data_IF_126297572137
#
_entry.id   IF_126297572137
#
_cell.length_a   1.000
_cell.length_b   1.000
_cell.length_c   1.000
_cell.angle_alpha   90.00
_cell.angle_beta   90.00
_cell.angle_gamma   90.00
#
_symmetry.space_group_name_H-M   'P 1'
#
loop_
_entity.id
_entity.type
_entity.pdbx_description
1 polymer ?
#
# COMPACT_ATOMS: atom_id res chain seq x y z
N UNK A 1 17.88 -9.18 8.12
CA UNK A 1 16.33 -9.96 7.77
C UNK A 1 17.11 -10.03 6.34
N UNK A 2 16.51 -11.54 5.90
CA UNK A 2 16.69 -12.12 4.83
C UNK A 2 15.89 -11.15 3.56
N UNK A 3 16.33 -10.21 2.55
CA UNK A 3 15.75 -9.39 2.12
C UNK A 3 14.08 -9.76 1.48
N UNK A 4 13.54 -8.54 1.23
CA UNK A 4 12.02 -8.84 0.78
C UNK A 4 11.67 -8.33 -0.46
N UNK A 5 10.71 -9.01 -1.17
CA UNK A 5 10.33 -9.21 -2.74
C UNK A 5 9.28 -7.56 -2.53
N UNK A 6 8.90 -7.19 -3.17
CA UNK A 6 8.23 -5.67 -3.70
C UNK A 6 6.77 -6.69 -5.01
N UNK A 7 5.79 -6.36 -5.32
CA UNK A 7 5.02 -7.24 -6.08
C UNK A 7 4.21 -6.14 -6.51
N UNK A 8 3.97 -5.59 -7.42
CA UNK A 8 3.29 -4.47 -8.15
C UNK A 8 2.43 -4.99 -8.81
N UNK A 9 0.81 -5.45 -8.45
CA UNK A 9 -0.31 -5.85 -9.24
C UNK A 9 -0.71 -4.96 -10.09
N UNK A 10 -0.84 -4.78 -11.42
CA UNK A 10 -1.32 -3.88 -12.31
C UNK A 10 -1.99 -4.73 -13.17
N UNK A 11 -3.72 -3.75 -13.61
CA UNK A 11 -4.77 -4.69 -14.71
C UNK A 11 -4.76 -3.49 -15.81
N UNK A 12 -5.27 -3.75 -16.68
CA UNK A 12 -6.04 -2.51 -17.62
C UNK A 12 -6.96 -2.45 -16.70
N UNK A 13 -8.10 -3.00 -16.63
CA UNK A 13 -9.17 -3.05 -16.44
C UNK A 13 -9.66 -2.19 -15.12
N UNK A 14 -9.85 -1.03 -15.51
CA UNK A 14 -9.66 0.29 -13.92
C UNK A 14 -11.13 1.19 -14.63
N UNK A 15 -11.93 0.66 -13.70
CA UNK A 15 -13.67 1.23 -13.96
C UNK A 15 -13.63 2.63 -13.98
N UNK A 16 -12.57 3.54 -13.13
CA UNK A 16 -12.70 4.90 -12.41
C UNK A 16 -11.79 5.77 -13.84
N UNK A 17 -10.56 4.80 -14.34
CA UNK A 17 -9.66 5.33 -15.33
C UNK A 17 -9.19 4.09 -16.64
N UNK A 18 -10.07 4.02 -18.16
CA UNK A 18 -9.83 3.44 -18.43
C UNK A 18 -8.02 3.56 -18.68
N UNK A 19 -7.10 2.35 -19.18
CA UNK A 19 -5.57 2.29 -19.20
C UNK A 19 -4.57 3.06 -18.71
N UNK A 20 -5.31 3.41 -16.97
CA UNK A 20 -4.25 3.69 -15.63
C UNK A 20 -3.16 3.09 -16.02
N UNK A 21 -3.04 2.20 -15.72
CA UNK A 21 -1.36 1.69 -15.45
C UNK A 21 -0.03 2.07 -16.55
N UNK A 22 -0.61 2.41 -17.38
CA UNK A 22 -0.06 2.85 -18.71
C UNK A 22 -0.31 4.34 -19.39
N UNK A 23 -1.06 4.95 -17.97
CA UNK A 23 -1.21 6.57 -18.42
C UNK A 23 0.06 7.38 -17.81
N UNK A 24 0.45 8.25 -18.46
CA UNK A 24 1.51 9.25 -18.54
C UNK A 24 1.02 10.30 -17.48
N UNK A 25 1.92 10.04 -16.52
CA UNK A 25 1.37 11.28 -14.55
C UNK A 25 2.20 12.00 -14.85
N UNK A 26 3.56 11.73 -15.51
CA UNK A 26 4.70 13.07 -15.17
C UNK A 26 5.60 12.65 -16.08
N UNK A 27 6.52 13.47 -17.26
CA UNK A 27 7.44 13.44 -17.54
C UNK A 27 7.80 11.88 -18.72
N UNK A 28 6.57 11.45 -19.30
CA UNK A 28 6.09 10.32 -20.56
C UNK A 28 6.78 9.02 -20.10
N UNK A 29 6.31 8.83 -18.85
CA UNK A 29 6.47 7.66 -18.32
C UNK A 29 5.24 7.18 -17.71
N UNK A 30 4.53 5.82 -18.06
CA UNK A 30 4.02 4.44 -17.62
C UNK A 30 3.58 4.46 -15.92
N UNK A 31 2.73 5.29 -15.24
CA UNK A 31 2.46 5.58 -13.89
C UNK A 31 3.04 3.79 -13.74
N UNK A 32 2.78 2.49 -13.72
CA UNK A 32 3.50 1.27 -13.16
C UNK A 32 4.77 1.63 -13.37
N UNK A 33 5.12 2.21 -14.25
CA UNK A 33 6.81 1.81 -14.20
C UNK A 33 7.42 3.23 -13.12
N UNK A 34 6.49 4.06 -12.84
CA UNK A 34 6.96 5.04 -12.00
C UNK A 34 7.10 4.26 -10.88
N UNK A 35 6.14 3.70 -10.11
CA UNK A 35 6.32 2.69 -8.47
C UNK A 35 6.60 2.07 -8.27
N UNK A 36 7.24 1.10 -9.85
CA UNK A 36 8.56 0.51 -9.99
C UNK A 36 9.58 1.04 -9.82
N UNK A 37 9.90 2.15 -9.88
CA UNK A 37 11.23 2.99 -10.16
C UNK A 37 11.04 3.50 -8.45
N UNK A 38 10.11 3.64 -7.90
CA UNK A 38 9.77 4.56 -6.60
C UNK A 38 10.07 3.16 -5.51
N UNK A 39 9.43 1.93 -5.46
CA UNK A 39 9.50 0.79 -4.59
C UNK A 39 10.87 0.19 -4.97
N UNK A 40 11.89 0.26 -6.07
CA UNK A 40 13.46 0.04 -6.19
C UNK A 40 14.01 0.82 -5.47
N UNK A 41 13.87 1.96 -4.89
CA UNK A 41 14.47 2.86 -4.10
C UNK A 41 14.61 2.26 -2.56
N UNK A 42 13.82 1.24 -2.11
CA UNK A 42 13.56 0.97 -0.82
C UNK A 42 14.89 -0.53 -0.33
N UNK A 43 14.38 -0.76 0.56
CA UNK A 43 15.76 -2.26 0.73
C UNK A 43 15.25 -2.94 0.13
N UNK A 44 14.15 -3.03 -0.97
CA UNK A 44 13.70 -4.27 -1.60
C UNK A 44 14.44 -5.27 -2.00
N UNK A 45 14.90 -6.78 -2.17
CA UNK A 45 16.03 -7.45 -3.26
C UNK A 45 15.38 -7.35 -4.07
N UNK A 46 14.31 -7.54 -4.81
CA UNK A 46 13.49 -7.40 -5.78
C UNK A 46 12.27 -6.25 -6.14
N UNK A 47 11.66 -6.18 -7.00
CA UNK A 47 10.81 -5.33 -7.27
C UNK A 47 10.02 -5.97 -8.70
N UNK A 48 8.42 -6.05 -8.95
CA UNK A 48 8.23 -6.86 -9.82
C UNK A 48 6.72 -6.45 -9.95
N UNK A 49 6.70 -6.12 -11.64
CA UNK A 49 5.22 -6.12 -11.75
C UNK A 49 4.51 -6.61 -12.42
N UNK A 50 3.75 -7.57 -11.79
CA UNK A 50 2.63 -8.39 -11.63
C UNK A 50 1.47 -8.33 -12.48
N UNK A 51 1.24 -8.95 -13.89
CA UNK A 51 0.48 -8.58 -14.85
C UNK A 51 -0.47 -9.42 -15.82
N UNK A 52 -1.63 -9.27 -16.19
CA UNK A 52 -2.16 -10.05 -17.02
C UNK A 52 -2.23 -9.63 -18.75
N UNK A 53 -1.76 -8.41 -18.39
CA UNK A 53 -1.77 -7.70 -20.11
C UNK A 53 -0.18 -7.50 -20.36
N UNK A 54 0.08 -8.01 -21.99
CA UNK A 54 1.61 -8.03 -22.59
C UNK A 54 1.65 -6.20 -22.92
N UNK A 55 0.74 -5.79 -22.96
CA UNK A 55 1.09 -4.01 -22.71
C UNK A 55 1.85 -3.52 -22.08
N UNK A 56 1.85 -3.83 -21.01
CA UNK A 56 2.42 -3.61 -19.58
C UNK A 56 3.56 -3.85 -19.18
N UNK A 57 3.57 -5.50 -19.79
CA UNK A 57 5.34 -6.44 -19.38
C UNK A 57 5.82 -5.49 -20.78
N UNK A 58 5.27 -5.38 -21.93
CA UNK A 58 6.28 -4.41 -22.92
C UNK A 58 6.83 -2.98 -22.24
N UNK A 59 5.58 -1.95 -21.75
CA UNK A 59 5.91 -0.97 -21.10
C UNK A 59 7.23 -1.15 -20.06
N UNK A 60 7.43 -2.43 -19.14
CA UNK A 60 8.36 -2.14 -18.38
C UNK A 60 9.24 -3.16 -18.66
N UNK A 61 9.67 -3.88 -19.86
CA UNK A 61 11.04 -4.47 -20.66
C UNK A 61 11.63 -3.06 -21.15
N UNK A 62 10.73 -1.81 -21.99
CA UNK A 62 11.56 -0.85 -22.38
C UNK A 62 11.90 0.52 -21.02
N UNK A 63 11.25 0.09 -20.19
CA UNK A 63 12.05 0.99 -19.00
C UNK A 63 12.92 -0.20 -18.08
N UNK A 64 13.65 -1.18 -18.32
CA UNK A 64 14.40 -2.29 -17.40
C UNK A 64 13.24 -2.40 -16.30
N UNK A 65 12.15 -2.52 -16.00
CA UNK A 65 11.53 -2.90 -15.12
C UNK A 65 11.10 -4.40 -15.10
N UNK A 66 11.48 -5.21 -13.98
CA UNK A 66 10.94 -6.74 -14.25
C UNK A 66 9.58 -6.82 -14.20
N UNK A 67 8.77 -7.63 -15.06
CA UNK A 67 7.09 -7.70 -14.99
C UNK A 67 6.98 -9.47 -15.49
N UNK A 68 6.28 -9.88 -14.70
CA UNK A 68 5.63 -11.13 -15.46
C UNK A 68 4.16 -11.24 -15.32
N UNK A 69 3.88 -12.30 -16.38
CA UNK A 69 2.63 -12.74 -16.87
C UNK A 69 1.80 -13.52 -15.54
N UNK A 70 0.76 -13.35 -15.11
CA UNK A 70 -0.80 -13.59 -14.22
C UNK A 70 -1.81 -14.36 -14.86
N UNK A 71 -2.13 -15.23 -14.58
CA UNK A 71 -3.41 -14.87 -14.98
C UNK A 71 -4.69 -14.08 -14.81
N UNK A 72 -5.22 -14.07 -15.81
CA UNK A 72 -6.38 -12.66 -16.01
C UNK A 72 -7.85 -12.92 -15.33
N UNK A 73 -7.66 -14.46 -14.47
CA UNK A 73 -9.13 -14.73 -13.81
C UNK A 73 -9.14 -14.78 -12.23
N UNK A 74 -7.55 -14.15 -12.07
CA UNK A 74 -7.67 -13.80 -10.45
C UNK A 74 -8.63 -12.93 -9.79
N UNK A 75 -8.94 -13.28 -8.67
CA UNK A 75 -10.39 -13.30 -8.16
C UNK A 75 -9.99 -11.65 -6.87
N UNK A 76 -9.14 -11.18 -6.51
CA UNK A 76 -8.33 -10.41 -6.21
C UNK A 76 -7.17 -9.94 -6.18
N UNK A 77 -6.41 -8.85 -5.75
CA UNK A 77 -4.98 -8.51 -6.14
C UNK A 77 -4.06 -9.28 -5.26
N UNK A 78 -4.69 -10.34 -4.04
CA UNK A 78 -3.56 -11.25 -2.67
C UNK A 78 -4.01 -12.33 -3.91
N UNK A 79 -4.38 -13.29 -4.44
CA UNK A 79 -4.37 -14.07 -5.37
C UNK A 79 -3.61 -13.93 -6.73
N UNK A 80 -3.18 -12.95 -7.41
CA UNK A 80 -2.24 -12.53 -8.47
C UNK A 80 -0.89 -12.75 -7.51
N UNK A 81 -0.52 -12.02 -6.06
CA UNK A 81 0.59 -12.13 -5.53
C UNK A 81 0.61 -13.53 -5.13
N UNK A 82 0.23 -14.69 -4.67
CA UNK A 82 0.07 -15.93 -4.68
C UNK A 82 1.09 -16.78 -5.35
N UNK A 83 0.09 -16.31 -7.06
CA UNK A 83 0.83 -16.81 -8.33
C UNK A 83 2.14 -16.24 -7.55
N UNK A 84 2.43 -15.09 -7.89
CA UNK A 84 3.71 -14.54 -8.54
C UNK A 84 4.98 -15.37 -7.02
N UNK A 85 4.44 -15.10 -5.83
CA UNK A 85 4.86 -16.08 -4.67
C UNK A 85 5.80 -17.42 -5.43
N UNK A 86 4.62 -18.01 -6.12
CA UNK A 86 5.17 -19.28 -6.39
C UNK A 86 5.62 -19.57 -7.95
N UNK A 87 5.60 -18.70 -9.01
CA UNK A 87 6.58 -18.41 -9.82
C UNK A 87 8.14 -17.77 -9.57
N UNK A 88 7.88 -16.82 -8.73
CA UNK A 88 9.45 -16.61 -7.64
C UNK A 88 10.35 -17.67 -7.29
N UNK A 89 9.21 -19.18 -6.80
CA UNK A 89 10.19 -20.12 -5.95
C UNK A 89 10.29 -19.39 -4.54
N UNK A 90 9.48 -18.57 -4.19
CA UNK A 90 10.14 -17.97 -2.72
C UNK A 90 9.45 -19.06 -1.28
N UNK A 91 10.56 -19.26 -0.68
CA UNK A 91 10.03 -20.19 0.91
C UNK A 91 9.26 -19.13 1.28
N UNK A 92 8.52 -20.33 1.85
CA UNK A 92 7.41 -19.72 2.77
C UNK A 92 7.68 -18.34 4.07
N UNK A 93 9.23 -18.40 4.22
CA UNK A 93 9.40 -17.28 5.76
C UNK A 93 10.10 -16.09 4.74
N UNK A 94 10.22 -16.15 3.30
CA UNK A 94 10.04 -15.12 2.34
C UNK A 94 9.27 -14.07 2.73
N UNK A 95 9.57 -12.57 2.38
CA UNK A 95 8.38 -11.77 2.60
C UNK A 95 7.97 -10.78 1.51
N UNK A 96 7.11 -11.04 0.96
CA UNK A 96 6.62 -10.03 0.24
C UNK A 96 5.60 -8.88 0.60
N UNK A 97 5.66 -7.71 0.16
CA UNK A 97 5.56 -6.55 0.05
C UNK A 97 4.43 -6.34 -1.25
N UNK A 98 3.27 -6.04 -0.83
CA UNK A 98 2.39 -5.38 -2.09
C UNK A 98 2.33 -3.59 -1.79
N UNK A 99 2.41 -3.33 -2.70
CA UNK A 99 2.32 -1.74 -3.73
C UNK A 99 1.56 -1.89 -4.53
N UNK A 100 0.44 -1.16 -4.47
CA UNK A 100 -0.52 -1.04 -5.24
C UNK A 100 0.23 -0.20 -6.47
N UNK A 101 -0.47 -0.96 -7.67
CA UNK A 101 0.27 0.33 -9.53
C UNK A 101 -0.09 1.59 -9.54
N UNK A 102 -1.11 2.38 -8.75
CA UNK A 102 -1.21 3.16 -8.64
C UNK A 102 -1.26 4.29 -7.63
N UNK A 103 0.02 3.90 -7.04
CA UNK A 103 0.68 4.92 -6.26
C UNK A 103 1.93 5.60 -6.32
N UNK A 104 2.47 6.04 -7.37
CA UNK A 104 3.44 6.83 -8.50
C UNK A 104 4.77 7.88 -7.46
N UNK A 105 3.70 7.90 -5.95
CA UNK A 105 4.41 8.99 -5.23
C UNK A 105 4.89 7.82 -3.89
N UNK A 106 4.54 7.09 -4.17
CA UNK A 106 5.18 5.82 -2.72
C UNK A 106 6.39 5.86 -2.16
N UNK A 107 6.12 6.56 -0.98
CA UNK A 107 7.45 7.01 -0.24
C UNK A 107 7.96 5.31 0.24
N UNK A 108 9.38 5.23 -0.10
CA UNK A 108 10.36 3.79 -0.63
C UNK A 108 10.57 3.12 1.18
N UNK A 109 10.86 4.39 1.94
CA UNK A 109 10.86 4.39 3.76
C UNK A 109 9.41 3.45 4.33
N UNK A 110 8.34 3.47 4.35
CA UNK A 110 6.85 3.09 4.20
C UNK A 110 7.13 1.60 3.47
N UNK A 111 7.79 1.25 2.63
CA UNK A 111 8.17 -0.15 2.27
C UNK A 111 8.84 -0.55 3.24
N UNK A 112 9.77 0.05 3.65
CA UNK A 112 10.83 -0.50 4.53
C UNK A 112 10.25 -0.99 5.68
N UNK A 113 9.85 0.43 6.56
CA UNK A 113 9.22 -0.18 7.56
C UNK A 113 8.02 -0.96 7.85
N UNK A 114 7.55 -1.32 6.79
CA UNK A 114 6.58 -2.29 6.46
C UNK A 114 6.63 -3.45 6.15
N UNK A 115 8.24 -3.58 5.67
CA UNK A 115 8.86 -5.07 5.34
C UNK A 115 9.56 -5.30 7.06
N UNK A 116 9.97 -4.48 7.67
CA UNK A 116 10.64 -4.42 9.27
C UNK A 116 9.51 -5.36 10.37
N UNK A 117 8.57 -4.52 10.40
CA UNK A 117 7.46 -5.10 10.56
C UNK A 117 6.78 -6.28 10.50
N UNK A 118 6.89 -6.85 9.48
CA UNK A 118 6.55 -8.16 9.27
C UNK A 118 7.79 -8.86 9.47
N UNK A 119 8.86 -8.71 9.39
CA UNK A 119 10.01 -9.56 9.40
C UNK A 119 10.45 -9.83 10.94
N UNK A 120 10.20 -8.62 12.13
CA UNK A 120 10.36 -8.87 13.26
C UNK A 120 8.69 -9.29 14.05
N UNK A 121 7.50 -9.56 13.44
CA UNK A 121 6.09 -10.32 13.73
C UNK A 121 6.13 -11.33 13.22
N UNK A 122 5.45 -12.22 14.45
CA UNK A 122 5.28 -13.69 14.67
C UNK A 122 3.55 -13.79 13.34
N UNK A 123 3.41 -12.70 12.88
CA UNK A 123 2.11 -13.01 12.28
C UNK A 123 2.21 -12.99 10.46
N UNK A 124 0.74 -13.56 10.34
CA UNK A 124 1.09 -14.21 8.55
C UNK A 124 1.00 -12.63 7.59
N UNK A 125 0.44 -11.28 8.13
CA UNK A 125 -0.19 -10.13 7.67
C UNK A 125 0.61 -9.27 7.99
N UNK A 126 0.96 -7.82 7.70
CA UNK A 126 1.26 -6.71 7.90
C UNK A 126 0.59 -5.67 7.26
N UNK A 127 -0.05 -4.43 7.79
CA UNK A 127 -0.65 -3.25 6.72
C UNK A 127 0.26 -1.87 7.51
N UNK A 128 -0.37 -0.61 7.22
CA UNK A 128 -0.31 0.27 7.60
C UNK A 128 -1.43 1.43 7.95
N UNK A 129 -1.21 2.16 8.73
CA UNK A 129 -2.34 2.33 9.32
C UNK A 129 -1.92 4.60 9.47
N UNK A 130 -2.33 5.34 9.63
CA UNK A 130 -2.33 7.06 10.49
C UNK A 130 -3.32 7.36 11.07
N UNK A 131 -2.92 8.59 11.85
CA UNK A 131 -4.11 8.89 12.32
C UNK A 131 -5.72 9.86 11.91
N UNK A 132 -6.03 9.79 12.06
CA UNK A 132 -7.16 10.60 11.64
C UNK A 132 -7.54 12.06 12.00
N UNK A 133 -7.16 13.02 11.18
CA UNK A 133 -6.97 14.20 12.15
C UNK A 133 -8.89 15.25 11.62
N UNK A 134 -9.54 14.62 10.97
CA UNK A 134 -11.06 15.00 11.18
C UNK A 134 -12.01 14.81 11.39
N UNK A 135 -13.31 15.24 11.54
CA UNK A 135 -14.66 14.50 11.41
C UNK A 135 -15.04 14.04 10.90
N UNK A 136 -14.64 14.93 9.59
CA UNK A 136 -15.24 14.67 7.88
C UNK A 136 -14.50 13.39 7.09
N UNK A 137 -13.17 12.86 7.81
CA UNK A 137 -12.11 11.61 7.47
C UNK A 137 -13.12 10.29 8.31
N UNK A 138 -13.72 10.71 9.81
CA UNK A 138 -13.85 9.58 10.48
C UNK A 138 -14.95 9.13 9.73
N UNK A 139 -16.06 10.24 9.05
CA UNK A 139 -17.75 9.91 9.05
C UNK A 139 -17.50 9.42 7.26
N UNK A 140 -16.06 9.51 6.76
CA UNK A 140 -16.25 9.14 5.36
C UNK A 140 -15.92 8.00 5.19
N UNK A 141 -16.91 6.77 4.43
CA UNK A 141 -16.90 5.54 4.12
C UNK A 141 -15.80 5.12 3.10
N UNK A 142 -15.28 6.05 2.12
CA UNK A 142 -14.18 5.67 1.53
C UNK A 142 -12.96 5.75 2.77
N UNK A 143 -12.67 6.34 3.34
CA UNK A 143 -11.94 6.22 4.55
C UNK A 143 -12.05 4.77 5.51
N UNK A 144 -11.44 4.10 5.30
CA UNK A 144 -11.45 2.95 5.55
C UNK A 144 -10.78 2.88 7.46
N UNK A 145 -11.88 2.49 8.28
CA UNK A 145 -10.68 3.29 9.91
C UNK A 145 -9.93 1.67 10.22
N UNK A 146 -9.66 1.44 10.93
CA UNK A 146 -8.82 0.54 11.78
C UNK A 146 -8.65 0.88 13.27
N UNK A 147 -9.07 -0.43 14.31
CA UNK A 147 -9.06 -0.42 15.58
C UNK A 147 -7.80 -1.73 16.12
N UNK A 148 -7.11 -1.15 16.93
CA UNK A 148 -6.41 -1.75 17.35
C UNK A 148 -5.88 -2.46 19.06
N UNK A 149 -5.35 -3.50 19.00
CA UNK A 149 -5.45 -3.95 20.49
C UNK A 149 -3.59 -3.55 20.96
N UNK A 150 -3.57 -3.66 22.36
CA UNK A 150 -2.37 -2.76 22.88
C UNK A 150 -0.90 -3.77 22.24
N UNK A 151 -1.13 -4.97 21.19
CA UNK A 151 0.17 -5.47 20.83
C UNK A 151 0.14 -4.82 19.35
N UNK A 152 -0.68 -3.87 18.86
CA UNK A 152 -0.45 -3.25 17.77
C UNK A 152 -1.18 -4.05 16.33
N UNK A 153 -2.20 -5.49 16.67
CA UNK A 153 -2.37 -5.96 15.73
C UNK A 153 -4.03 -5.26 15.65
N UNK A 154 -4.38 -5.85 14.26
CA UNK A 154 -5.77 -5.36 14.03
C UNK A 154 -7.20 -5.94 14.33
N UNK A 155 -7.84 -5.51 15.15
CA UNK A 155 -8.87 -5.94 15.92
C UNK A 155 -9.90 -6.19 14.74
N UNK A 156 -10.37 -4.97 13.93
CA UNK A 156 -11.20 -4.63 13.24
C UNK A 156 -11.47 -3.93 12.18
N UNK A 157 -11.35 -3.52 10.31
CA UNK A 157 -11.41 -2.77 9.82
C UNK A 157 -12.84 -2.53 9.55
N UNK A 158 -13.16 -1.31 9.34
CA UNK A 158 -14.54 -0.77 8.91
C UNK A 158 -14.50 1.08 8.35
N UNK A 159 -15.53 0.83 7.56
CA UNK A 159 -16.19 2.14 6.76
C UNK A 159 -16.81 2.77 7.57
N UNK A 160 -17.48 2.11 8.57
CA UNK A 160 -18.29 3.00 9.63
C UNK A 160 -17.54 3.32 10.75
N UNK A 161 -17.59 4.41 11.24
CA UNK A 161 -17.03 5.55 12.06
C UNK A 161 -16.35 4.27 13.57
N UNK A 162 -15.43 3.77 13.44
CA UNK A 162 -15.16 3.26 14.68
C UNK A 162 -13.54 4.04 15.11
N UNK A 163 -12.86 4.18 16.76
CA UNK A 163 -14.09 3.56 17.77
C UNK A 163 -15.09 4.70 17.75
N UNK A 164 -16.70 4.38 18.28
CA UNK A 164 -17.68 5.32 17.94
C UNK A 164 -16.98 6.12 19.71
N UNK A 165 -17.11 7.02 19.54
CA UNK A 165 -16.80 8.52 20.55
C UNK A 165 -18.83 8.67 21.20
N UNK A 166 -18.48 7.71 21.96
CA UNK A 166 -20.04 8.15 22.68
C UNK A 166 -20.33 9.37 23.02
N UNK A 167 -19.90 9.65 23.98
CA UNK A 167 -20.03 10.77 25.13
C UNK A 167 -20.23 11.93 23.60
N UNK A 168 -19.31 12.50 22.86
CA UNK A 168 -18.98 13.46 21.74
C UNK A 168 -19.28 13.40 20.49
N UNK A 169 -19.98 12.18 19.78
CA UNK A 169 -21.06 11.97 18.72
C UNK A 169 -22.83 12.05 19.34
N UNK A 170 -22.78 11.55 20.39
CA UNK A 170 -24.20 11.94 20.77
C UNK A 170 -24.51 13.69 20.86
N UNK A 171 -23.14 14.34 21.63
CA UNK A 171 -23.50 15.56 21.05
C UNK A 171 -23.39 16.52 19.72
N UNK A 172 -22.24 16.00 18.95
CA UNK A 172 -21.96 16.95 17.71
C UNK A 172 -20.98 15.65 17.29
N UNK A 173 -21.20 15.52 15.84
CA UNK A 173 -20.75 14.58 14.88
C UNK A 173 -19.55 15.17 14.09
N UNK A 174 -19.67 15.99 14.27
CA UNK A 174 -18.50 17.48 13.57
C UNK A 174 -17.67 17.55 14.06
N UNK A 175 -17.55 17.34 15.30
CA UNK A 175 -16.17 17.73 16.25
C UNK A 175 -15.32 15.93 16.54
N UNK A 176 -14.44 15.86 15.93
CA UNK A 176 -13.24 14.99 16.51
C UNK A 176 -12.71 15.23 18.02
N UNK A 177 -12.66 13.89 18.61
CA UNK A 177 -12.22 14.44 19.72
C UNK A 177 -10.94 14.09 19.99
N UNK A 178 -9.72 14.96 20.32
CA UNK A 178 -8.43 15.08 20.34
C UNK A 178 -7.96 14.18 20.65
N UNK A 179 -8.15 12.87 21.69
CA UNK A 179 -7.39 11.95 22.38
C UNK A 179 -7.98 10.67 21.63
N UNK A 180 -9.38 10.49 20.49
CA UNK A 180 -9.63 9.26 19.81
C UNK A 180 -8.58 8.41 19.21
N UNK A 181 -8.33 7.19 19.72
CA UNK A 181 -7.37 6.51 19.14
C UNK A 181 -7.95 6.04 17.17
N UNK A 182 -8.20 6.61 16.53
CA UNK A 182 -9.01 6.66 15.16
C UNK A 182 -7.94 6.59 14.15
N UNK A 183 -7.56 5.25 13.47
CA UNK A 183 -6.35 5.06 12.97
C UNK A 183 -7.39 4.88 11.33
N UNK A 184 -6.99 5.89 10.23
CA UNK A 184 -6.86 5.67 8.76
C UNK A 184 -5.90 4.66 8.37
N UNK A 185 -6.93 3.07 7.99
CA UNK A 185 -6.12 2.23 7.08
C UNK A 185 -5.81 2.66 5.72
N UNK A 186 -4.67 2.05 5.35
CA UNK A 186 -3.80 2.29 3.90
C UNK A 186 -3.49 1.04 3.53
N UNK A 187 -3.70 0.81 1.88
CA UNK A 187 -3.79 -0.54 1.08
C UNK A 187 -2.86 -0.69 0.84
N UNK A 188 -1.46 -0.69 1.86
CA UNK A 188 -0.12 -1.47 1.35
C UNK A 188 -0.28 -2.71 2.27
N UNK A 189 0.29 -3.43 1.85
CA UNK A 189 0.47 -4.73 2.99
C UNK A 189 2.12 -5.84 2.68
N UNK A 190 2.05 -6.38 3.64
CA UNK A 190 3.56 -7.26 3.75
C UNK A 190 2.62 -8.47 4.39
N UNK A 191 3.15 -9.61 3.85
CA UNK A 191 2.51 -10.91 3.81
C UNK A 191 4.23 -11.66 4.28
N UNK A 192 3.72 -13.29 4.85
CA UNK A 192 4.51 -14.28 4.82
C UNK A 192 4.35 -14.48 3.73
N UNK A 193 5.44 -15.05 2.65
CA UNK A 193 5.43 -15.71 1.43
C UNK A 193 4.16 -17.04 1.43
N UNK A 194 4.75 -17.99 2.37
CA UNK A 194 3.57 -19.66 2.49
C UNK A 194 2.40 -18.80 2.99
N UNK A 195 1.97 -17.42 3.51
CA UNK A 195 0.42 -16.98 3.92
C UNK A 195 0.02 -16.83 2.62
N UNK A 196 0.63 -16.49 1.66
CA UNK A 196 -0.06 -15.91 0.22
C UNK A 196 -0.81 -17.59 -0.44
N UNK A 197 -0.26 -18.68 -0.61
CA UNK A 197 -0.97 -19.72 -0.67
C UNK A 197 -1.71 -20.13 0.57
N UNK A 198 -2.12 -19.99 1.75
CA UNK A 198 -2.94 -20.50 2.59
C UNK A 198 -3.67 -19.24 2.04
N UNK A 199 -4.10 -18.44 2.09
CA UNK A 199 -4.85 -17.21 1.65
C UNK A 199 -5.65 -17.72 0.51
N UNK A 200 -5.68 -18.32 -0.71
CA UNK A 200 -6.00 -18.42 -1.25
C UNK A 200 -6.91 -19.71 -1.43
N UNK A 201 -6.56 -20.52 -0.16
CA UNK A 201 -7.92 -21.37 0.11
C UNK A 201 -9.34 -21.01 1.20
N UNK A 202 -8.63 -19.71 1.60
CA UNK A 202 -9.78 -19.15 2.38
C UNK A 202 -11.00 -18.97 1.56
N UNK A 203 -12.41 -19.30 2.25
CA UNK A 203 -13.16 -19.47 1.72
C UNK A 203 -13.92 -17.20 1.84
N UNK A 204 -14.36 -16.64 1.29
CA UNK A 204 -14.71 -15.39 1.03
C UNK A 204 -15.64 -15.28 2.54
N UNK A 205 -15.22 -14.49 3.05
CA UNK A 205 -15.62 -13.84 4.88
C UNK A 205 -17.07 -12.85 4.35
N UNK A 206 -18.82 -13.66 5.01
CA UNK A 206 -19.50 -12.83 4.95
C UNK A 206 -19.19 -11.27 5.18
N UNK A 207 -18.49 -11.13 6.14
CA UNK A 207 -18.07 -9.69 5.88
C UNK A 207 -17.44 -8.73 5.23
N UNK A 208 -16.52 -9.21 4.76
CA UNK A 208 -15.71 -8.85 3.14
C UNK A 208 -16.32 -8.74 2.24
N UNK A 209 -17.49 -8.88 2.58
CA UNK A 209 -18.46 -8.78 0.80
C UNK A 209 -19.45 -7.43 1.32
N UNK A 210 -20.02 -7.44 2.49
CA UNK A 210 -20.91 -6.34 3.11
C UNK A 210 -20.08 -4.67 3.43
N UNK A 211 -18.36 -4.98 3.69
CA UNK A 211 -18.00 -3.89 3.68
C UNK A 211 -17.06 -3.72 2.67
N UNK A 212 -17.22 -4.50 1.76
CA UNK A 212 -16.31 -4.22 0.48
C UNK A 212 -14.91 -4.45 0.91
N UNK A 213 -13.96 -5.34 2.03
CA UNK A 213 -12.35 -5.09 2.12
C UNK A 213 -12.06 -6.52 2.78
N UNK A 214 -11.38 -6.91 1.63
CA UNK A 214 -10.37 -8.22 1.66
C UNK A 214 -9.64 -8.75 2.48
N UNK A 215 -9.59 -7.97 3.36
CA UNK A 215 -8.66 -8.07 4.61
C UNK A 215 -9.30 -8.64 5.78
N UNK A 216 -10.06 -8.77 5.30
CA UNK A 216 -11.27 -8.83 6.48
C UNK A 216 -11.53 -10.24 6.76
N UNK A 217 -11.15 -10.96 5.33
CA UNK A 217 -11.29 -12.69 5.53
C UNK A 217 -10.08 -13.00 6.22
N UNK A 218 -9.02 -12.68 6.10
CA UNK A 218 -7.68 -12.69 7.45
C UNK A 218 -8.40 -12.64 8.87
N UNK A 219 -9.04 -11.79 9.41
CA UNK A 219 -9.58 -11.90 10.43
C UNK A 219 -10.56 -12.71 10.51
N UNK A 220 -11.57 -13.06 9.68
CA UNK A 220 -12.86 -13.55 10.19
C UNK A 220 -12.46 -14.91 10.09
N UNK A 221 -10.96 -15.65 9.45
CA UNK A 221 -10.03 -16.88 9.54
C UNK A 221 -9.23 -17.17 11.26
N UNK A 222 -9.49 -16.12 11.85
CA UNK A 222 -8.37 -16.18 12.64
C UNK A 222 -6.91 -15.94 12.82
N UNK A 223 -6.71 -15.45 11.24
CA UNK A 223 -4.90 -15.15 11.13
C UNK A 223 -5.25 -13.52 12.11
N UNK A 224 -4.36 -13.01 12.75
CA UNK A 224 -3.91 -11.43 13.35
C UNK A 224 -3.25 -10.95 12.21
N UNK A 225 -3.40 -9.68 11.54
CA UNK A 225 -2.64 -8.69 11.37
C UNK A 225 -1.87 -7.69 11.92
N UNK A 226 -0.85 -7.45 11.82
CA UNK A 226 -0.20 -6.51 12.18
C UNK A 226 -0.06 -5.19 11.73
N UNK A 227 -0.13 -3.73 12.58
CA UNK A 227 -0.43 -2.32 11.85
C UNK A 227 1.03 -1.71 11.93
N UNK A 228 1.54 -1.17 11.12
CA UNK A 228 2.38 -0.23 11.58
C UNK A 228 2.16 1.14 11.38
N UNK A 229 2.34 1.29 11.97
CA UNK A 229 2.04 3.04 12.51
C UNK A 229 2.26 4.57 11.99
N UNK A 230 2.39 5.19 11.28
CA UNK A 230 2.87 6.68 10.54
C UNK A 230 2.30 7.62 11.08
N UNK A 231 3.24 8.57 11.65
CA UNK A 231 2.64 9.85 11.85
C UNK A 231 1.52 10.41 10.84
N UNK A 232 2.32 10.20 9.55
CA UNK A 232 1.82 11.11 8.14
C UNK A 232 1.07 10.02 7.39
N UNK A 233 0.11 11.17 6.88
CA UNK A 233 -0.71 10.13 5.46
C UNK A 233 0.69 10.19 4.29
N UNK A 234 0.84 9.10 3.33
CA UNK A 234 0.99 9.10 2.38
C UNK A 234 0.63 10.05 1.36
N UNK A 235 1.13 10.63 0.33
CA UNK A 235 0.59 11.51 -0.63
C UNK A 235 -0.49 10.45 -1.61
N UNK A 236 -1.46 11.21 -1.49
CA UNK A 236 -2.54 10.26 -2.26
C UNK A 236 -2.13 9.30 -3.78
N UNK A 237 -3.21 8.06 -3.83
CA UNK A 237 -2.66 7.67 -5.34
C UNK A 237 -3.89 8.23 -6.15
N UNK A 238 -3.26 7.84 -7.54
CA UNK A 238 -4.16 8.81 -8.75
C UNK A 238 -5.25 7.39 -8.69
N UNK A 239 -6.70 8.20 -8.46
CA UNK A 239 -7.39 7.51 -8.97
C UNK A 239 -8.64 7.87 -10.21
N UNK A 240 -8.78 8.84 -10.16
CA UNK A 240 -9.70 9.78 -11.07
C UNK A 240 -9.04 10.53 -12.35
N UNK A 241 -9.84 10.97 -13.24
CA UNK A 241 -9.02 11.88 -14.55
C UNK A 241 -9.24 13.10 -13.23
N UNK A 242 -9.97 13.66 -12.60
CA UNK A 242 -9.35 14.58 -11.76
C UNK A 242 -8.52 14.56 -10.45
N UNK A 243 -7.71 13.53 -10.28
CA UNK A 243 -6.56 13.43 -9.82
C UNK A 243 -5.40 13.05 -10.84
N UNK A 244 -5.84 13.02 -12.12
CA UNK A 244 -4.52 13.71 -13.10
C UNK A 244 -4.88 14.95 -13.17
N UNK A 245 -6.28 15.95 -12.87
CA UNK A 245 -6.35 16.79 -13.19
C UNK A 245 -5.95 17.89 -11.59
N UNK A 246 -5.64 17.48 -10.89
CA UNK A 246 -4.77 18.14 -9.79
C UNK A 246 -3.52 18.12 -10.52
N UNK A 247 -2.96 19.00 -11.41
CA UNK A 247 -1.96 18.59 -12.90
C UNK A 247 -0.99 18.14 -12.03
N UNK A 248 0.01 18.53 -13.14
CA UNK A 248 1.53 18.68 -13.32
C UNK A 248 2.42 19.38 -12.56
N UNK A 249 1.57 20.20 -11.84
CA UNK A 249 1.72 21.01 -10.45
C UNK A 249 2.45 20.35 -8.99
N UNK A 250 1.24 19.85 -8.35
CA UNK A 250 0.99 19.06 -7.38
C UNK A 250 2.06 17.80 -7.66
N UNK A 251 2.12 17.35 -8.68
CA UNK A 251 3.30 15.99 -8.66
C UNK A 251 5.09 16.41 -9.12
N UNK A 252 4.75 17.62 -9.38
CA UNK A 252 5.74 18.69 -9.63
C UNK A 252 6.63 19.05 -8.15
N UNK A 253 5.80 19.45 -7.39
CA UNK A 253 6.21 20.31 -6.42
C UNK A 253 6.46 19.46 -5.19
N UNK A 254 5.52 18.36 -5.29
CA UNK A 254 5.89 16.94 -4.05
C UNK A 254 7.53 16.51 -4.65
N UNK A 255 7.56 16.31 -5.76
CA UNK A 255 8.76 15.01 -6.61
C UNK A 255 9.86 16.22 -6.40
N UNK A 256 9.99 17.76 -6.78
CA UNK A 256 10.80 18.59 -6.87
C UNK A 256 11.16 18.96 -5.50
N UNK A 257 10.19 18.74 -4.32
CA UNK A 257 10.52 18.70 -2.48
C UNK A 257 11.33 17.49 -2.59
N UNK A 258 11.15 15.94 -3.09
CA UNK A 258 12.00 14.93 -3.29
C UNK A 258 13.18 15.14 -3.63
N UNK A 259 13.63 15.80 -4.74
CA UNK A 259 14.58 16.16 -5.59
C UNK A 259 15.81 17.29 -4.92
N UNK A 260 14.85 18.08 -3.84
CA UNK A 260 16.05 19.18 -3.19
C UNK A 260 16.47 18.29 -1.87
N UNK A 261 15.76 17.37 -1.46
CA UNK A 261 16.06 16.63 -0.08
C UNK A 261 16.99 15.55 -0.56
N UNK A 262 17.48 14.88 -1.63
CA UNK A 262 18.20 14.57 -2.59
C UNK A 262 19.72 15.07 -2.73
N UNK A 263 19.55 16.63 -2.97
CA UNK A 263 20.56 17.21 -2.96
C UNK A 263 21.50 17.64 -2.26
N UNK A 264 20.31 18.02 -0.94
CA UNK A 264 21.04 18.84 0.36
C UNK A 264 21.88 17.58 1.50
N UNK A 265 21.65 16.59 1.06
CA UNK A 265 21.84 15.43 1.91
C UNK A 265 23.88 15.20 1.37
N UNK A 266 24.27 16.04 0.54
CA UNK A 266 25.98 16.10 0.05
C UNK A 266 26.94 16.92 0.49
N UNK A 267 26.47 17.57 1.14
CA UNK A 267 27.39 18.80 2.17
C UNK A 267 27.56 18.63 3.24
N UNK A 268 27.69 17.60 4.08
CA UNK A 268 28.67 17.51 5.48
C UNK A 268 30.03 16.91 4.98
N UNK A 269 31.10 17.66 4.53
CA UNK A 269 32.44 17.38 5.15
C UNK A 269 33.14 18.59 4.99
N UNK A 270 34.05 18.33 6.13
CA UNK A 270 35.36 18.69 6.00
C UNK A 270 35.94 20.33 5.87
N UNK A 271 36.17 20.92 7.22
CA UNK A 271 37.25 22.22 7.28
C UNK A 271 37.55 22.84 8.78
N UNK A 272 38.09 22.64 9.89
CA UNK A 272 39.37 22.58 9.95
C UNK A 272 39.88 21.59 10.99
N UNK A 273 40.72 21.18 11.50
CA UNK A 273 41.50 21.33 12.45
C UNK A 273 42.90 22.14 12.18
N UNK A 274 42.88 23.16 12.90
CA UNK A 274 44.09 23.54 13.86
C UNK A 274 43.99 24.19 15.18
#
# INVERSE_FOLDING_TARGET
>A
MNGFTVVIPARMASSRLPGKPLADIAYGKPMVVRVAEQAARSHASRVIVATDHAEIIAACAAHGVEAVLTRADHPSGTDRLAEVAQQLGLADSDIVVNVQGDEPLIDPALIDTLAELMANSHVPMATVAHPVHSAADMFNPNVVKVVLDHAGRALYFSRAPIPYARDAFAHDTNVLPPDLPVLRHIGMYAYQAGFLTTYTTLSPAPLEVFEALEQLRVLWHGYAIMVARVEQAPPAGVDTPQDSGTGPRVVRRSLNRLKSRDQDGTHLNTTNAR
#
